data_IF_481484840670
#
_entry.id   IF_481484840670
#
_cell.length_a   1.000
_cell.length_b   1.000
_cell.length_c   1.000
_cell.angle_alpha   90.00
_cell.angle_beta   90.00
_cell.angle_gamma   90.00
#
_symmetry.space_group_name_H-M   'P 1'
#
loop_
_entity.id
_entity.type
_entity.pdbx_description
1 polymer ?
#
# COMPACT_ATOMS: atom_id res chain seq x y z
N UNK A 1 5.32 57.70 -5.22
CA UNK A 1 6.56 56.97 -5.18
C UNK A 1 6.34 55.54 -5.60
N UNK A 2 6.08 55.25 -6.71
CA UNK A 2 7.33 54.85 -7.97
C UNK A 2 8.53 53.23 -7.07
N UNK A 3 7.76 52.16 -7.50
CA UNK A 3 8.55 50.93 -8.22
C UNK A 3 7.73 50.01 -8.96
N UNK A 4 7.93 50.37 -10.20
CA UNK A 4 7.71 48.99 -11.15
C UNK A 4 8.49 47.93 -10.85
N UNK A 5 8.52 47.20 -10.43
CA UNK A 5 9.90 45.68 -11.09
C UNK A 5 9.16 44.99 -12.08
N UNK A 6 9.74 45.29 -13.54
CA UNK A 6 9.76 44.60 -14.53
C UNK A 6 10.55 42.60 -14.29
N UNK A 7 10.27 41.91 -14.19
CA UNK A 7 10.76 40.69 -14.71
C UNK A 7 10.47 39.35 -15.76
N UNK A 8 10.61 40.35 -16.63
CA UNK A 8 11.39 39.11 -17.73
C UNK A 8 10.41 37.89 -18.18
N UNK A 9 9.95 38.52 -19.41
CA UNK A 9 9.66 37.10 -20.63
C UNK A 9 10.59 36.16 -20.55
N UNK A 10 10.81 35.04 -20.52
CA UNK A 10 11.72 34.22 -20.92
C UNK A 10 10.94 33.11 -22.39
N UNK A 11 11.44 33.49 -23.58
CA UNK A 11 10.81 32.97 -24.93
C UNK A 11 10.32 31.76 -24.48
N UNK A 12 9.33 31.39 -25.22
CA UNK A 12 9.21 29.85 -25.69
C UNK A 12 10.31 29.79 -26.72
N UNK A 13 10.79 28.81 -26.53
CA UNK A 13 12.08 28.30 -27.92
C UNK A 13 11.11 27.15 -27.99
N UNK A 14 10.15 26.94 -29.12
CA UNK A 14 9.18 26.04 -29.89
C UNK A 14 10.44 25.58 -30.85
N UNK A 15 11.81 24.06 -30.69
CA UNK A 15 11.94 23.40 -31.21
C UNK A 15 11.30 22.77 -32.13
N UNK A 16 10.59 23.23 -33.36
CA UNK A 16 10.62 22.50 -34.33
C UNK A 16 11.16 20.95 -34.64
N UNK A 17 11.11 20.10 -34.22
CA UNK A 17 11.50 18.84 -34.87
C UNK A 17 10.85 18.35 -36.01
N UNK A 18 11.76 18.48 -37.68
CA UNK A 18 11.18 18.28 -39.02
C UNK A 18 10.92 16.49 -38.59
N UNK A 19 9.52 16.33 -39.66
CA UNK A 19 9.17 15.12 -39.30
C UNK A 19 9.96 14.48 -41.03
N UNK A 20 10.54 13.50 -40.50
CA UNK A 20 11.31 13.34 -41.78
C UNK A 20 10.28 11.87 -42.27
N UNK A 21 9.71 12.27 -43.34
CA UNK A 21 9.00 11.53 -44.09
C UNK A 21 9.46 10.57 -44.94
N UNK A 22 9.54 9.40 -45.06
CA UNK A 22 10.86 8.50 -45.64
C UNK A 22 9.49 6.97 -46.13
N UNK A 23 8.99 7.56 -47.28
CA UNK A 23 8.32 6.31 -47.97
C UNK A 23 7.89 4.92 -47.90
N UNK A 24 7.57 4.09 -47.67
CA UNK A 24 7.56 2.65 -48.68
C UNK A 24 8.31 1.81 -49.47
N UNK A 25 7.56 0.85 -50.32
CA UNK A 25 7.15 -0.36 -49.40
C UNK A 25 7.49 -1.81 -49.94
N UNK A 26 6.95 -2.43 -48.80
CA UNK A 26 7.34 -3.57 -48.90
C UNK A 26 6.11 -4.70 -48.51
N UNK A 27 4.84 -4.60 -49.05
CA UNK A 27 3.76 -5.75 -48.75
C UNK A 27 4.29 -7.46 -48.87
N UNK A 28 4.15 -7.50 -48.48
CA UNK A 28 3.60 -9.45 -48.40
C UNK A 28 2.76 -9.85 -47.86
N UNK A 29 1.49 -10.52 -48.62
CA UNK A 29 0.21 -10.60 -47.91
C UNK A 29 0.85 -12.38 -47.74
N UNK A 30 0.42 -12.39 -46.48
CA UNK A 30 0.06 -14.04 -45.80
C UNK A 30 -1.68 -14.07 -45.46
N UNK A 31 -1.92 -15.20 -45.67
CA UNK A 31 -3.80 -15.40 -46.36
C UNK A 31 -4.23 -15.63 -44.55
N UNK A 32 -5.45 -15.16 -44.60
CA UNK A 32 -6.50 -15.96 -43.88
C UNK A 32 -7.10 -16.79 -44.73
N UNK A 33 -8.40 -17.15 -44.17
CA UNK A 33 -8.60 -17.89 -43.30
C UNK A 33 -8.65 -19.44 -42.90
N UNK A 34 -8.69 -20.27 -41.85
CA UNK A 34 -9.22 -21.07 -41.91
C UNK A 34 -10.14 -21.62 -41.10
N UNK A 35 -11.72 -21.65 -40.57
CA UNK A 35 -12.84 -21.93 -40.06
C UNK A 35 -12.23 -23.02 -39.40
N UNK A 36 -13.08 -23.40 -37.44
CA UNK A 36 -13.62 -24.15 -37.75
C UNK A 36 -14.42 -23.66 -36.21
N UNK A 37 -15.42 -23.58 -36.08
CA UNK A 37 -16.96 -23.65 -35.12
C UNK A 37 -16.77 -25.36 -34.57
N UNK A 38 -17.19 -26.01 -33.21
CA UNK A 38 -18.23 -26.31 -33.12
C UNK A 38 -18.71 -25.18 -31.74
N UNK A 39 -20.11 -24.89 -32.02
CA UNK A 39 -21.37 -26.31 -31.43
C UNK A 39 -21.35 -26.42 -30.14
N UNK A 40 -21.79 -25.51 -29.29
CA UNK A 40 -23.01 -25.90 -28.21
C UNK A 40 -23.33 -27.47 -28.08
N UNK A 41 -22.95 -27.28 -25.99
CA UNK A 41 -23.97 -27.86 -25.61
C UNK A 41 -23.97 -27.14 -23.93
N UNK A 42 -25.11 -26.26 -24.23
CA UNK A 42 -26.10 -26.93 -23.11
C UNK A 42 -25.92 -27.60 -21.97
N UNK A 43 -25.88 -27.21 -20.35
CA UNK A 43 -26.56 -27.86 -19.21
C UNK A 43 -26.55 -26.56 -18.83
N UNK A 44 -28.36 -25.93 -18.28
CA UNK A 44 -28.59 -25.69 -17.43
C UNK A 44 -28.66 -26.65 -15.97
N UNK A 45 -28.56 -26.84 -14.83
CA UNK A 45 -29.35 -27.10 -13.93
C UNK A 45 -30.15 -26.57 -13.56
N UNK A 46 -31.35 -27.01 -13.48
CA UNK A 46 -32.70 -26.51 -12.95
C UNK A 46 -32.61 -27.17 -11.40
N UNK A 47 -32.27 -26.85 -10.54
CA UNK A 47 -32.78 -27.42 -9.23
C UNK A 47 -34.02 -26.41 -8.55
N UNK A 48 -35.27 -27.20 -8.75
CA UNK A 48 -35.87 -27.50 -7.88
C UNK A 48 -35.92 -27.83 -6.08
N UNK A 49 -36.25 -26.99 -5.74
CA UNK A 49 -36.04 -27.26 -4.12
C UNK A 49 -37.58 -26.60 -3.08
N UNK A 50 -38.48 -27.13 -3.62
CA UNK A 50 -39.58 -26.77 -3.00
C UNK A 50 -39.39 -27.31 -1.68
N UNK A 51 -39.92 -26.67 -0.70
CA UNK A 51 -40.23 -26.92 0.69
C UNK A 51 -40.95 -26.04 1.38
N UNK A 52 -42.16 -25.46 1.33
CA UNK A 52 -42.67 -24.51 2.03
C UNK A 52 -42.61 -25.09 3.68
N UNK A 53 -42.96 -24.37 4.60
CA UNK A 53 -43.05 -24.28 6.03
C UNK A 53 -43.28 -23.11 6.18
N UNK A 54 -45.06 -23.00 6.24
CA UNK A 54 -45.59 -21.70 6.77
C UNK A 54 -45.98 -22.20 7.99
N UNK A 55 -45.97 -21.49 9.14
CA UNK A 55 -46.08 -22.01 10.42
C UNK A 55 -46.10 -20.46 11.03
N UNK A 56 -47.74 -19.57 11.49
CA UNK A 56 -47.87 -18.33 11.64
C UNK A 56 -47.94 -18.23 13.10
N UNK A 57 -48.31 -17.38 13.91
CA UNK A 57 -47.66 -16.27 15.02
C UNK A 57 -48.50 -16.99 16.01
N UNK A 58 -47.94 -16.51 17.26
CA UNK A 58 -48.56 -15.70 18.28
C UNK A 58 -47.46 -15.36 19.70
N UNK A 59 -47.75 -14.14 19.86
CA UNK A 59 -47.42 -13.64 21.39
C UNK A 59 -46.33 -12.81 21.78
N UNK A 60 -46.19 -11.49 21.63
CA UNK A 60 -45.91 -10.42 22.15
C UNK A 60 -45.76 -10.79 23.55
N UNK A 61 -45.37 -11.07 25.18
CA UNK A 61 -45.72 -9.50 26.17
C UNK A 61 -44.81 -8.46 26.05
N UNK A 62 -45.92 -7.18 25.97
CA UNK A 62 -45.07 -5.92 27.00
C UNK A 62 -44.41 -6.47 27.78
N UNK A 63 -43.22 -5.47 27.99
CA UNK A 63 -42.86 -4.93 29.80
C UNK A 63 -42.47 -3.39 29.47
N UNK A 64 -42.91 -2.81 29.82
CA UNK A 64 -42.90 -1.17 30.14
C UNK A 64 -41.31 -0.77 31.03
N UNK A 65 -40.80 0.20 30.64
CA UNK A 65 -39.73 1.08 30.64
C UNK A 65 -39.34 1.48 31.68
N UNK A 66 -37.75 1.53 32.30
CA UNK A 66 -37.37 1.83 33.38
C UNK A 66 -35.55 1.92 33.29
N UNK A 67 -34.58 2.59 32.66
CA UNK A 67 -34.07 3.49 33.53
C UNK A 67 -33.35 4.55 32.47
N UNK A 68 -33.52 5.36 32.46
CA UNK A 68 -32.52 6.87 31.99
C UNK A 68 -30.99 6.29 32.66
N UNK A 69 -30.40 5.83 32.21
CA UNK A 69 -28.76 5.52 32.38
C UNK A 69 -28.26 6.87 31.42
N UNK A 70 -28.33 8.10 32.12
CA UNK A 70 -27.10 9.21 31.85
C UNK A 70 -25.62 8.75 31.41
N UNK A 71 -25.75 8.32 29.80
CA UNK A 71 -24.11 8.39 29.57
C UNK A 71 -23.66 9.47 29.15
N UNK A 72 -23.06 9.47 30.48
CA UNK A 72 -21.66 10.97 30.83
C UNK A 72 -21.27 10.34 29.42
N UNK A 73 -20.68 11.38 28.27
CA UNK A 73 -19.78 11.19 27.29
C UNK A 73 -18.37 11.46 27.63
N UNK A 74 -18.00 10.12 28.96
CA UNK A 74 -16.46 9.82 28.54
C UNK A 74 -15.87 10.10 27.74
N UNK A 75 -15.24 10.91 28.00
CA UNK A 75 -13.96 12.01 26.81
C UNK A 75 -13.32 11.02 26.71
N UNK A 76 -13.27 10.32 26.04
CA UNK A 76 -11.64 9.02 25.60
C UNK A 76 -10.84 10.44 25.37
N UNK A 77 -10.13 10.49 25.94
CA UNK A 77 -8.47 11.60 26.30
C UNK A 77 -7.72 10.26 25.56
N UNK A 78 -7.90 10.71 24.24
CA UNK A 78 -6.97 10.27 23.51
C UNK A 78 -5.55 10.31 23.89
N UNK A 79 -4.74 8.91 24.73
CA UNK A 79 -3.47 9.02 25.75
C UNK A 79 -2.36 9.83 24.67
N UNK A 80 -1.81 10.55 24.70
CA UNK A 80 -0.71 10.81 23.86
C UNK A 80 -0.42 9.55 22.75
N UNK A 81 -0.40 9.48 21.95
CA UNK A 81 0.31 8.08 20.94
C UNK A 81 1.37 7.94 21.12
N UNK A 82 1.84 6.71 22.42
CA UNK A 82 3.01 5.95 22.64
C UNK A 82 3.78 5.94 21.27
N UNK A 83 5.01 6.91 21.24
CA UNK A 83 5.67 6.97 20.15
C UNK A 83 5.73 5.63 19.57
N UNK A 84 5.72 4.73 18.56
CA UNK A 84 5.99 3.62 18.42
C UNK A 84 7.27 3.73 18.09
N UNK A 85 8.04 2.61 18.58
CA UNK A 85 9.47 2.42 18.05
C UNK A 85 9.28 2.26 16.47
N UNK A 86 9.81 3.04 15.90
CA UNK A 86 9.87 2.81 13.98
C UNK A 86 10.32 1.30 13.33
N UNK A 87 10.47 0.84 13.89
CA UNK A 87 11.03 -0.66 13.42
C UNK A 87 10.83 -0.68 11.85
N UNK A 88 12.25 -0.64 11.37
CA UNK A 88 12.45 -0.55 9.64
C UNK A 88 13.52 0.18 9.21
N UNK A 89 13.64 0.72 8.36
CA UNK A 89 14.47 1.29 7.50
C UNK A 89 14.07 2.83 6.61
N UNK A 90 14.76 3.95 7.37
CA UNK A 90 14.61 5.16 6.99
C UNK A 90 15.38 5.77 5.62
N UNK A 91 14.38 6.05 4.79
CA UNK A 91 14.37 6.87 3.66
C UNK A 91 14.27 8.44 3.87
N UNK A 92 15.09 8.94 3.41
CA UNK A 92 15.47 10.29 2.98
C UNK A 92 14.61 10.23 2.25
N UNK A 93 13.49 11.12 1.65
CA UNK A 93 12.89 11.98 0.78
C UNK A 93 13.49 12.71 -0.24
N UNK A 94 13.41 12.46 -1.62
CA UNK A 94 13.89 14.07 -2.42
C UNK A 94 13.67 15.22 -2.53
N UNK A 95 12.86 15.79 -1.99
CA UNK A 95 12.06 16.46 -1.86
C UNK A 95 12.13 17.22 0.14
N UNK A 96 13.17 16.71 0.21
CA UNK A 96 13.36 17.08 1.97
C UNK A 96 11.87 17.42 2.82
N UNK A 97 10.78 16.89 2.60
CA UNK A 97 9.63 16.90 3.14
C UNK A 97 9.55 15.91 4.19
N UNK A 98 10.28 15.33 4.33
CA UNK A 98 10.27 13.95 5.83
C UNK A 98 11.24 13.09 5.37
N UNK A 99 10.33 11.67 5.53
CA UNK A 99 10.68 10.22 5.55
C UNK A 99 10.13 9.01 4.94
N UNK A 100 11.03 7.60 4.51
CA UNK A 100 9.65 6.92 4.23
C UNK A 100 10.58 5.79 5.71
N UNK A 101 9.51 5.21 5.77
CA UNK A 101 10.19 4.07 6.99
C UNK A 101 9.51 2.60 6.28
N UNK A 102 10.48 2.33 5.48
CA UNK A 102 10.25 1.18 5.15
C UNK A 102 10.47 -0.40 5.85
N UNK A 103 9.43 -1.15 6.05
CA UNK A 103 9.81 -2.39 7.00
C UNK A 103 8.97 -3.66 6.91
N UNK A 104 9.05 -4.43 6.55
CA UNK A 104 8.29 -5.93 7.29
C UNK A 104 7.38 -5.87 8.22
N UNK A 105 6.31 -6.35 8.14
CA UNK A 105 5.08 -6.21 9.10
C UNK A 105 4.16 -7.02 8.48
N UNK A 106 3.92 -7.95 9.35
CA UNK A 106 2.72 -9.08 9.35
C UNK A 106 3.57 -10.16 8.22
N UNK A 107 4.67 -10.33 7.53
CA UNK A 107 5.48 -10.42 6.31
C UNK A 107 5.28 -9.98 5.29
N UNK A 108 4.98 -8.60 5.37
CA UNK A 108 4.29 -7.96 3.93
C UNK A 108 4.60 -6.72 4.11
N UNK A 109 5.50 -5.87 3.26
CA UNK A 109 6.46 -4.86 2.58
C UNK A 109 5.69 -3.66 3.27
N UNK A 110 5.64 -2.86 4.08
CA UNK A 110 5.07 -1.66 4.53
C UNK A 110 5.97 -0.59 4.52
N UNK A 111 5.55 0.69 3.72
CA UNK A 111 6.02 1.98 3.74
C UNK A 111 5.18 2.94 4.82
N UNK A 112 6.05 3.41 5.84
CA UNK A 112 4.84 4.49 6.34
C UNK A 112 5.74 5.79 6.38
N UNK A 113 4.64 6.86 5.72
CA UNK A 113 5.13 8.08 5.24
C UNK A 113 5.23 8.74 6.90
N UNK A 114 6.32 9.56 6.90
CA UNK A 114 6.86 10.30 8.32
C UNK A 114 7.47 11.44 7.65
N UNK A 115 6.85 12.85 8.19
CA UNK A 115 7.10 14.01 8.47
C UNK A 115 8.69 13.89 9.11
N UNK A 116 9.15 15.54 8.78
CA UNK A 116 10.39 15.86 9.53
C UNK A 116 10.65 15.70 11.15
N UNK A 117 9.82 15.33 12.03
CA UNK A 117 9.79 15.31 13.05
C UNK A 117 9.38 13.47 13.07
N UNK A 118 9.73 12.99 11.86
CA UNK A 118 9.54 11.29 12.42
C UNK A 118 7.91 11.02 12.51
N UNK A 119 6.98 11.93 12.63
CA UNK A 119 5.70 11.36 13.13
C UNK A 119 5.11 10.81 11.81
N UNK A 120 4.14 10.08 11.94
CA UNK A 120 3.10 9.97 10.71
C UNK A 120 2.28 10.48 10.20
N UNK A 121 2.70 10.45 8.86
CA UNK A 121 1.53 11.69 8.03
C UNK A 121 1.00 10.89 6.95
N UNK A 122 0.13 11.96 6.15
CA UNK A 122 -0.71 11.36 5.27
C UNK A 122 0.58 11.24 3.83
N UNK A 123 0.31 10.23 2.94
CA UNK A 123 1.03 10.17 1.98
C UNK A 123 0.72 10.30 1.03
N UNK A 124 1.98 11.03 0.22
CA UNK A 124 1.75 11.82 -1.58
C UNK A 124 1.40 10.89 -2.20
N UNK A 125 1.83 9.96 -2.56
CA UNK A 125 1.94 8.38 -3.28
C UNK A 125 0.53 7.73 -2.82
N UNK A 126 -0.19 7.22 -4.09
CA UNK A 126 -0.84 6.54 -3.91
C UNK A 126 -0.30 4.80 -4.08
N UNK A 127 0.70 4.53 -4.97
CA UNK A 127 1.47 3.19 -5.09
C UNK A 127 2.60 3.52 -4.96
N UNK A 128 3.06 2.04 -4.68
CA UNK A 128 4.72 1.69 -4.80
C UNK A 128 5.28 0.22 -5.13
N UNK A 129 5.97 0.29 -6.05
CA UNK A 129 6.61 -1.17 -6.50
C UNK A 129 8.26 -1.33 -6.04
N UNK A 130 8.46 -2.96 -5.04
CA UNK A 130 9.32 -3.08 -4.45
C UNK A 130 10.40 -4.30 -5.46
N UNK A 131 11.00 -4.11 -5.95
CA UNK A 131 11.58 -5.58 -6.40
C UNK A 131 12.86 -5.85 -5.70
N UNK A 132 12.67 -7.21 -6.08
CA UNK A 132 14.28 -8.04 -5.55
C UNK A 132 14.45 -9.03 -6.21
N UNK A 133 15.51 -9.28 -6.46
CA UNK A 133 15.88 -10.85 -7.32
C UNK A 133 16.29 -11.36 -6.09
N UNK A 134 15.73 -12.72 -6.25
CA UNK A 134 16.08 -13.94 -5.26
C UNK A 134 16.35 -14.93 -6.38
N UNK A 135 17.60 -15.76 -6.62
CA UNK A 135 17.69 -16.64 -7.82
C UNK A 135 17.15 -16.28 -9.27
N UNK A 136 17.63 -15.40 -9.64
CA UNK A 136 17.77 -14.93 -10.94
C UNK A 136 15.74 -14.76 -11.12
N UNK A 137 14.64 -15.03 -10.28
CA UNK A 137 13.34 -14.81 -10.31
C UNK A 137 13.15 -13.20 -10.45
N UNK A 138 12.38 -12.29 -11.23
CA UNK A 138 12.67 -10.99 -10.65
C UNK A 138 10.99 -11.04 -10.17
N UNK A 139 11.56 -11.05 -8.62
CA UNK A 139 9.97 -10.99 -7.77
C UNK A 139 9.95 -9.40 -7.68
N UNK A 140 8.19 -9.00 -7.63
CA UNK A 140 7.93 -8.06 -7.39
C UNK A 140 6.61 -7.82 -6.28
N UNK A 141 6.84 -6.81 -5.37
CA UNK A 141 5.62 -6.74 -4.63
C UNK A 141 4.98 -5.16 -4.90
N UNK A 142 3.82 -5.11 -5.44
CA UNK A 142 2.68 -3.45 -5.51
C UNK A 142 2.05 -3.13 -4.14
N UNK A 143 2.62 -2.14 -4.25
CA UNK A 143 2.24 -1.66 -2.68
C UNK A 143 1.35 -0.46 -2.63
N UNK A 144 0.01 -0.81 -2.30
CA UNK A 144 -1.13 0.14 -2.20
C UNK A 144 -1.24 0.93 -0.83
N UNK A 145 -2.25 2.47 -1.47
CA UNK A 145 -2.91 2.65 -0.17
C UNK A 145 -2.94 2.18 0.96
N UNK A 146 -3.07 1.54 2.28
CA UNK A 146 -4.02 1.33 2.92
C UNK A 146 -4.95 2.40 3.58
N UNK A 147 -5.60 1.42 4.12
CA UNK A 147 -7.39 2.62 4.72
C UNK A 147 -7.01 3.60 5.69
N UNK A 148 -5.65 3.55 6.10
CA UNK A 148 -4.95 4.49 7.11
C UNK A 148 -4.54 5.75 6.42
N UNK A 149 -4.62 5.76 4.97
CA UNK A 149 -3.92 6.94 4.12
C UNK A 149 -1.97 7.02 4.76
N UNK A 150 -1.96 6.60 5.41
CA UNK A 150 -0.67 6.81 6.09
C UNK A 150 0.46 5.58 5.65
N UNK A 151 0.29 4.65 4.98
CA UNK A 151 1.41 3.70 4.82
C UNK A 151 0.14 3.30 3.64
N UNK A 152 1.45 2.38 2.70
CA UNK A 152 1.78 1.57 1.19
C UNK A 152 1.58 0.03 1.52
N UNK A 153 0.99 -0.66 1.77
CA UNK A 153 1.25 -2.29 1.88
C UNK A 153 1.02 -2.95 0.81
N UNK A 154 2.03 -4.39 1.02
CA UNK A 154 2.04 -5.09 -0.09
C UNK A 154 0.92 -5.80 0.21
N UNK A 155 0.03 -5.90 -1.17
CA UNK A 155 -1.22 -7.11 -1.16
C UNK A 155 -0.03 -8.42 -1.44
N UNK A 156 -1.34 -9.74 -1.80
CA UNK A 156 -0.58 -10.76 -1.89
C UNK A 156 0.10 -11.65 -1.31
N UNK A 157 1.62 -11.99 -2.38
CA UNK A 157 2.40 -13.31 -0.97
C UNK A 157 3.03 -12.54 -0.03
N UNK A 158 3.17 -13.18 1.31
CA UNK A 158 4.12 -12.75 2.20
C UNK A 158 5.69 -12.86 1.61
N UNK A 159 6.65 -11.97 1.88
CA UNK A 159 7.86 -11.81 1.81
C UNK A 159 8.50 -13.01 2.89
N UNK A 160 9.19 -13.87 2.04
CA UNK A 160 9.80 -14.76 2.64
C UNK A 160 11.06 -14.22 3.28
N UNK A 161 11.63 -14.87 5.05
CA UNK A 161 12.81 -14.70 5.67
C UNK A 161 14.26 -15.43 4.52
N UNK A 162 15.00 -14.53 4.71
CA UNK A 162 15.44 -14.25 5.42
C UNK A 162 15.35 -12.60 4.71
N UNK A 163 15.48 -11.56 5.53
CA UNK A 163 14.91 -9.99 5.55
C UNK A 163 16.41 -9.37 4.92
N UNK A 164 17.02 -10.02 4.99
CA UNK A 164 18.57 -9.22 4.12
C UNK A 164 18.53 -9.44 2.90
N UNK A 165 18.28 -7.90 2.20
CA UNK A 165 18.05 -7.53 0.79
C UNK A 165 19.34 -6.73 0.68
N UNK A 166 20.25 -7.04 0.17
CA UNK A 166 21.47 -6.21 -0.37
C UNK A 166 21.26 -4.70 -1.26
N UNK A 167 20.49 -5.17 -2.21
CA UNK A 167 19.78 -4.02 -3.23
C UNK A 167 18.27 -4.01 -3.18
N UNK A 168 17.66 -3.39 -2.71
CA UNK A 168 15.79 -3.05 -2.53
C UNK A 168 16.08 -1.95 -3.65
N UNK A 169 15.48 -2.62 -4.64
CA UNK A 169 14.46 -0.88 -5.64
C UNK A 169 13.20 -0.59 -4.93
N UNK A 170 12.94 0.78 -4.99
CA UNK A 170 11.65 0.91 -4.56
C UNK A 170 11.29 2.31 -5.03
N UNK A 171 9.79 1.97 -6.01
CA UNK A 171 9.44 3.05 -7.07
C UNK A 171 8.46 3.34 -6.11
N UNK A 172 8.43 4.79 -6.24
CA UNK A 172 7.06 5.22 -6.07
C UNK A 172 6.17 5.92 -7.32
N UNK A 173 4.48 6.20 -6.69
CA UNK A 173 3.96 6.66 -8.23
C UNK A 173 2.72 7.30 -7.56
N UNK A 174 2.37 8.88 -8.13
CA UNK A 174 1.35 9.60 -7.80
C UNK A 174 -0.13 9.21 -8.17
N UNK A 175 -1.03 9.08 -7.79
CA UNK A 175 -2.60 8.90 -8.16
C UNK A 175 -2.47 9.62 -9.53
N UNK A 176 -3.25 8.52 -10.25
CA UNK A 176 -3.76 8.72 -11.91
C UNK A 176 -2.19 8.59 -12.50
N UNK A 177 -0.91 8.25 -12.25
CA UNK A 177 0.03 8.31 -13.13
C UNK A 177 0.83 7.36 -13.01
N UNK A 178 1.35 6.76 -14.09
CA UNK A 178 2.26 5.36 -14.63
C UNK A 178 3.18 5.93 -14.26
N UNK A 179 3.86 7.44 -14.64
CA UNK A 179 5.09 7.38 -14.45
C UNK A 179 5.70 7.69 -13.10
N UNK A 180 6.92 7.17 -12.97
CA UNK A 180 8.12 6.85 -11.34
C UNK A 180 8.50 8.29 -11.49
N UNK A 181 7.60 8.42 -9.75
CA UNK A 181 7.66 9.73 -9.37
C UNK A 181 9.25 10.37 -8.35
N UNK A 182 9.37 8.91 -7.85
CA UNK A 182 10.57 8.88 -7.39
C UNK A 182 11.36 7.17 -7.48
N UNK A 183 12.71 7.03 -6.94
CA UNK A 183 13.00 5.99 -6.88
C UNK A 183 14.51 5.95 -5.54
N UNK A 184 14.29 4.65 -5.21
CA UNK A 184 15.15 4.43 -4.57
C UNK A 184 15.72 3.60 -4.46
N UNK A 185 17.53 2.87 -3.93
CA UNK A 185 17.96 1.98 -3.89
C UNK A 185 18.27 1.67 -2.47
N UNK A 186 17.65 0.90 -1.43
CA UNK A 186 18.36 0.70 -0.20
C UNK A 186 18.84 -0.68 0.02
N UNK A 187 20.06 -0.82 1.02
CA UNK A 187 20.38 -2.09 1.43
C UNK A 187 19.12 -2.35 2.89
N UNK A 188 18.49 -3.40 2.79
CA UNK A 188 17.21 -3.83 3.58
C UNK A 188 17.85 -4.61 4.70
N UNK A 189 18.40 -4.81 5.59
CA UNK A 189 18.26 -5.71 6.86
C UNK A 189 17.51 -5.37 7.94
N UNK A 190 16.59 -6.03 8.26
CA UNK A 190 15.56 -6.31 9.22
C UNK A 190 15.99 -7.49 9.75
N UNK A 191 16.76 -7.14 10.96
CA UNK A 191 16.51 -8.32 12.41
C UNK A 191 15.53 -8.44 12.38
N UNK A 192 15.22 -9.65 12.61
CA UNK A 192 14.23 -9.87 13.55
C UNK A 192 13.68 -9.70 15.17
N UNK A 193 12.54 -8.57 14.86
CA UNK A 193 12.29 -8.42 16.07
C UNK A 193 11.33 -10.23 16.23
N UNK A 194 12.25 -10.93 17.60
CA UNK A 194 11.54 -12.55 17.46
C UNK A 194 10.13 -12.47 17.70
N UNK A 195 9.34 -12.79 16.53
CA UNK A 195 7.91 -13.41 16.55
C UNK A 195 6.80 -12.27 17.31
N UNK A 196 6.99 -10.86 16.63
CA UNK A 196 6.01 -10.25 16.47
C UNK A 196 5.01 -9.84 17.57
N UNK A 197 5.56 -10.21 19.27
CA UNK A 197 4.52 -9.56 20.07
C UNK A 197 6.42 -9.14 21.03
N UNK A 198 5.60 -7.57 20.93
CA UNK A 198 5.99 -6.73 21.93
C UNK A 198 5.28 -7.46 23.13
N UNK A 199 6.12 -8.04 23.94
CA UNK A 199 5.68 -8.88 25.39
C UNK A 199 5.67 -7.32 26.18
N UNK A 200 4.65 -7.20 26.78
CA UNK A 200 4.67 -6.06 27.28
C UNK A 200 4.83 -5.99 28.80
N UNK A 201 5.95 -4.84 29.31
CA UNK A 201 6.87 -5.26 30.14
C UNK A 201 6.44 -6.02 31.13
N UNK A 202 5.01 -5.98 31.46
CA UNK A 202 4.64 -6.47 32.47
C UNK A 202 4.25 -8.12 32.30
N UNK A 203 4.55 -8.70 31.20
CA UNK A 203 4.54 -10.19 30.59
C UNK A 203 5.89 -10.67 30.54
N UNK A 204 7.02 -9.45 30.51
CA UNK A 204 8.64 -10.08 30.02
C UNK A 204 8.78 -10.91 31.71
N UNK A 205 9.63 -11.67 31.31
CA UNK A 205 10.25 -12.43 32.51
C UNK A 205 11.09 -11.71 33.11
N UNK A 206 12.29 -12.00 34.09
CA UNK A 206 12.66 -10.84 34.74
C UNK A 206 14.76 -11.26 34.33
N UNK A 207 14.53 -12.71 33.36
CA UNK A 207 15.53 -12.44 32.95
C UNK A 207 15.72 -11.98 31.20
N UNK A 208 14.14 -12.04 30.69
CA UNK A 208 14.75 -10.62 29.10
C UNK A 208 14.34 -9.47 29.43
N UNK A 209 13.83 -9.01 30.53
CA UNK A 209 14.42 -7.97 31.08
C UNK A 209 15.91 -7.38 31.20
N UNK A 210 16.56 -8.28 32.19
CA UNK A 210 18.07 -7.77 31.99
C UNK A 210 18.70 -7.85 31.11
N UNK A 211 18.09 -9.05 29.82
CA UNK A 211 18.97 -8.85 28.58
C UNK A 211 18.24 -7.57 27.82
N UNK A 212 17.37 -7.21 27.95
CA UNK A 212 16.84 -6.08 26.78
C UNK A 212 17.67 -4.35 27.76
N UNK A 213 18.13 -4.29 28.87
CA UNK A 213 18.92 -3.14 29.40
C UNK A 213 20.64 -3.33 29.48
N UNK A 214 20.70 -4.39 28.40
CA UNK A 214 22.45 -5.00 28.45
C UNK A 214 22.69 -4.26 26.58
#
# INVERSE_FOLDING_TARGET
MKKLSALSLLALGLCLIPVVDAADPKATPQPAPKTSQPASTKAAPKTTTKAATKVDPKAAPKVDPKAATKVDPKATKESPAAEKPLVGILITRKDGNGFLNLKVADGHFTIVFLDKDKKETEGDFARAIIRYRKNLTNNQYILTRAADGKSLRAGGTPVRRPYILPALPVLLFKEGKDEVAEAYTVQFNQPMAGDGELIPADEMTPEQLKKAAK
#
